data_IF_239057445488
#
_entry.id   IF_239057445488
#
_cell.length_a   1.000
_cell.length_b   1.000
_cell.length_c   1.000
_cell.angle_alpha   90.00
_cell.angle_beta   90.00
_cell.angle_gamma   90.00
#
_symmetry.space_group_name_H-M   'P 1'
#
loop_
_entity.id
_entity.type
_entity.pdbx_description
1 polymer ?
#
# COMPACT_ATOMS: atom_id res chain seq x y z
N UNK A 1 -7.00 -26.44 26.67
CA UNK A 1 -7.03 -25.30 26.26
C UNK A 1 -6.03 -24.91 25.56
N UNK A 2 -5.36 -25.05 24.77
CA UNK A 2 -3.99 -24.90 24.41
C UNK A 2 -3.87 -24.34 22.66
N UNK A 3 -5.13 -25.33 21.64
CA UNK A 3 -4.05 -25.70 20.51
C UNK A 3 -4.79 -24.54 19.66
N UNK A 4 -5.72 -23.46 20.08
CA UNK A 4 -6.13 -22.44 19.53
C UNK A 4 -5.59 -21.56 19.29
N UNK A 5 -4.49 -21.04 20.60
CA UNK A 5 -3.13 -20.02 20.69
C UNK A 5 -2.32 -20.60 20.00
N UNK A 6 -2.11 -21.48 19.44
CA UNK A 6 -0.79 -22.22 19.13
C UNK A 6 -0.85 -21.93 16.86
N UNK A 7 -2.03 -22.28 16.60
CA UNK A 7 -2.65 -21.61 15.41
C UNK A 7 -2.69 -20.32 15.00
N UNK A 8 -3.05 -18.93 16.67
CA UNK A 8 -3.08 -17.82 15.82
C UNK A 8 -1.27 -17.19 16.09
N UNK A 9 -0.28 -17.48 16.54
CA UNK A 9 0.90 -17.25 16.92
C UNK A 9 1.13 -18.11 16.09
N UNK A 10 1.36 -18.90 15.04
CA UNK A 10 1.68 -19.18 14.09
C UNK A 10 1.53 -18.10 12.68
N UNK A 11 0.21 -18.26 12.76
CA UNK A 11 -0.55 -17.22 11.98
C UNK A 11 0.40 -15.44 11.91
N UNK A 12 -0.08 -14.88 13.35
CA UNK A 12 0.63 -13.62 13.63
C UNK A 12 2.55 -13.68 13.19
N UNK A 13 3.07 -14.89 13.25
CA UNK A 13 4.31 -14.45 12.68
C UNK A 13 5.00 -14.98 11.51
N UNK A 14 3.96 -15.26 10.87
CA UNK A 14 3.71 -15.82 9.26
C UNK A 14 4.24 -14.44 8.17
N UNK A 15 4.89 -14.32 7.48
CA UNK A 15 4.89 -13.58 6.58
C UNK A 15 3.96 -13.15 5.85
N UNK A 16 3.84 -11.69 5.66
CA UNK A 16 2.35 -11.03 4.95
C UNK A 16 2.29 -11.56 3.83
N UNK A 17 2.58 -12.12 2.72
CA UNK A 17 2.19 -13.17 1.41
C UNK A 17 1.55 -14.05 1.86
N UNK A 18 1.97 -14.96 3.12
CA UNK A 18 1.63 -16.08 3.72
C UNK A 18 -0.19 -15.70 4.52
N UNK A 19 -0.11 -14.43 5.17
CA UNK A 19 -1.10 -14.46 5.97
C UNK A 19 -2.45 -13.61 4.95
N UNK A 20 -2.08 -12.95 3.75
CA UNK A 20 -2.97 -12.81 2.82
C UNK A 20 -3.00 -13.96 2.10
N UNK A 21 -2.74 -15.39 2.27
CA UNK A 21 -2.97 -16.33 1.16
C UNK A 21 -4.14 -16.46 2.46
N UNK A 22 -3.89 -16.75 3.26
CA UNK A 22 -5.20 -17.99 4.60
C UNK A 22 -6.60 -16.72 4.45
N UNK A 23 -6.30 -15.48 4.29
CA UNK A 23 -7.64 -14.57 4.14
C UNK A 23 -8.17 -14.69 2.94
N UNK A 24 -7.65 -14.97 1.89
CA UNK A 24 -7.55 -14.97 0.77
C UNK A 24 -8.92 -16.30 0.30
N UNK A 25 -8.18 -17.83 1.09
CA UNK A 25 -8.81 -18.71 1.49
C UNK A 25 -9.99 -18.72 1.94
N UNK A 26 -10.15 -17.77 2.65
CA UNK A 26 -11.41 -17.47 3.77
C UNK A 26 -12.77 -17.20 2.64
N UNK A 27 -11.79 -15.56 2.21
CA UNK A 27 -13.01 -15.25 1.62
C UNK A 27 -13.17 -16.07 0.61
N UNK A 28 -12.57 -16.79 -0.20
CA UNK A 28 -14.12 -17.84 -1.02
C UNK A 28 -14.75 -18.52 -0.61
N UNK A 29 -13.97 -19.09 0.29
CA UNK A 29 -14.97 -20.12 1.40
C UNK A 29 -16.23 -19.44 1.55
N UNK A 30 -16.14 -18.06 1.99
CA UNK A 30 -17.33 -17.51 2.74
C UNK A 30 -17.98 -16.45 1.28
N UNK A 31 -17.60 -16.68 0.49
CA UNK A 31 -18.60 -16.59 -0.75
C UNK A 31 -19.13 -17.89 -1.56
N UNK A 32 -18.10 -19.07 -1.05
CA UNK A 32 -18.85 -20.22 -1.64
C UNK A 32 -19.75 -20.67 -0.78
N UNK A 33 -20.32 -20.10 0.65
CA UNK A 33 -21.21 -20.59 1.85
C UNK A 33 -22.34 -19.24 1.39
N UNK A 34 -22.25 -18.04 0.48
CA UNK A 34 -23.02 -16.63 0.20
C UNK A 34 -23.37 -15.79 1.45
N UNK A 35 -22.01 -16.30 2.53
CA UNK A 35 -21.53 -15.37 3.64
C UNK A 35 -21.31 -14.11 3.11
N UNK A 36 -21.76 -12.87 2.59
CA UNK A 36 -21.13 -11.63 1.81
C UNK A 36 -20.44 -11.18 2.95
N UNK A 37 -20.80 -10.98 4.24
CA UNK A 37 -20.59 -10.24 5.42
C UNK A 37 -19.05 -10.78 5.82
N UNK A 38 -19.02 -11.87 5.65
CA UNK A 38 -17.34 -12.63 6.21
C UNK A 38 -16.35 -12.30 4.81
N UNK A 39 -17.27 -12.62 3.82
CA UNK A 39 -16.41 -12.42 2.57
C UNK A 39 -15.66 -10.83 2.14
N UNK A 40 -16.51 -10.58 2.40
CA UNK A 40 -16.62 -8.56 2.41
C UNK A 40 -14.96 -8.93 3.49
N UNK A 41 -15.20 -9.16 4.87
CA UNK A 41 -14.10 -8.70 5.99
C UNK A 41 -12.90 -9.17 5.21
N UNK A 42 -12.90 -10.54 4.97
CA UNK A 42 -11.75 -11.29 4.50
C UNK A 42 -10.94 -11.05 3.38
N UNK A 43 -11.88 -10.29 2.13
CA UNK A 43 -11.64 -9.93 1.13
C UNK A 43 -10.46 -8.57 1.47
N UNK A 44 -11.24 -7.56 2.07
CA UNK A 44 -10.45 -6.73 2.63
C UNK A 44 -9.03 -6.81 3.55
N UNK A 45 -9.04 -7.97 4.83
CA UNK A 45 -7.95 -8.12 5.05
C UNK A 45 -7.05 -8.85 3.78
N UNK A 46 -7.32 -9.69 3.20
CA UNK A 46 -6.44 -9.92 2.13
C UNK A 46 -5.59 -9.44 1.03
N UNK A 47 -6.20 -8.27 0.74
CA UNK A 47 -5.86 -7.26 -0.01
C UNK A 47 -4.76 -6.14 0.69
N UNK A 48 -4.84 -5.90 2.05
CA UNK A 48 -4.18 -5.29 2.91
C UNK A 48 -2.76 -5.92 3.05
N UNK A 49 -2.87 -7.08 3.51
CA UNK A 49 -1.73 -8.32 3.26
C UNK A 49 -0.97 -8.44 2.36
N UNK A 50 -1.70 -8.13 1.49
CA UNK A 50 -0.94 -8.59 -0.28
C UNK A 50 -0.29 -7.26 -0.73
N UNK A 51 -0.64 -5.91 -0.10
CA UNK A 51 -0.24 -4.49 -0.24
C UNK A 51 0.69 -4.74 0.70
N UNK A 52 1.33 -4.96 1.89
CA UNK A 52 2.00 -5.23 2.89
C UNK A 52 3.07 -6.29 2.34
N UNK A 53 2.77 -7.23 1.67
CA UNK A 53 4.04 -8.56 1.01
C UNK A 53 4.71 -7.10 -0.42
N UNK A 54 3.75 -6.69 -0.67
CA UNK A 54 4.41 -6.02 -1.98
C UNK A 54 5.46 -4.97 -1.77
N UNK A 55 5.24 -4.08 -0.27
CA UNK A 55 6.21 -3.39 0.34
C UNK A 55 7.70 -3.85 0.47
N UNK A 56 7.50 -5.35 0.87
CA UNK A 56 8.77 -6.10 1.00
C UNK A 56 9.73 -6.86 0.13
N UNK A 57 9.16 -6.80 -0.98
CA UNK A 57 9.74 -7.39 -2.04
C UNK A 57 10.27 -6.56 -3.13
N UNK A 58 11.40 -6.63 -3.44
CA UNK A 58 12.24 -5.51 -4.64
C UNK A 58 12.11 -6.13 -5.88
N UNK A 59 11.57 -7.59 -6.52
CA UNK A 59 11.51 -8.10 -7.70
C UNK A 59 9.91 -7.25 -8.18
N UNK A 60 10.41 -6.62 -9.31
CA UNK A 60 8.72 -6.05 -9.74
C UNK A 60 7.76 -6.84 -10.13
N UNK A 61 8.19 -8.26 -10.90
CA UNK A 61 7.12 -9.24 -11.42
C UNK A 61 6.48 -9.29 -10.18
N UNK A 62 6.94 -9.68 -9.17
CA UNK A 62 6.28 -9.75 -7.57
C UNK A 62 5.59 -8.46 -7.31
N UNK A 63 6.27 -7.68 -7.15
CA UNK A 63 5.24 -6.55 -6.67
C UNK A 63 4.20 -6.12 -8.05
N UNK A 64 3.74 -6.61 -9.36
CA UNK A 64 2.98 -6.38 -9.87
C UNK A 64 2.34 -7.13 -9.77
N UNK A 65 2.74 -8.58 -9.24
CA UNK A 65 1.56 -9.51 -9.11
C UNK A 65 0.96 -9.11 -7.74
N UNK A 66 1.55 -9.13 -6.71
CA UNK A 66 1.05 -8.92 -5.68
C UNK A 66 0.14 -7.78 -5.76
N UNK A 67 0.33 -6.64 -6.49
CA UNK A 67 -0.99 -5.74 -6.70
C UNK A 67 -1.95 -6.21 -7.28
N UNK A 68 -2.15 -6.75 -8.37
CA UNK A 68 -3.01 -7.89 -8.79
C UNK A 68 -3.81 -7.83 -7.94
N UNK A 69 -3.08 -9.40 -7.73
CA UNK A 69 -4.03 -9.72 -6.10
C UNK A 69 -4.35 -8.97 -4.82
N UNK A 70 -4.14 -7.80 -4.63
CA UNK A 70 -4.92 -7.02 -3.84
C UNK A 70 -6.01 -6.29 -4.63
N UNK A 71 -5.66 -6.07 -5.61
CA UNK A 71 -6.77 -5.43 -6.16
C UNK A 71 -7.82 -6.53 -6.58
N UNK A 72 -7.77 -7.68 -6.74
CA UNK A 72 -8.65 -8.84 -7.16
C UNK A 72 -9.69 -8.86 -5.88
N UNK A 73 -8.90 -8.79 -4.64
CA UNK A 73 -9.36 -9.25 -3.30
C UNK A 73 -10.45 -7.49 -2.55
N UNK A 74 -9.72 -6.62 -2.64
CA UNK A 74 -10.56 -5.55 -2.89
C UNK A 74 -11.72 -5.66 -4.02
N UNK A 75 -11.70 -5.58 -4.85
CA UNK A 75 -13.21 -5.96 -5.72
C UNK A 75 -13.81 -6.94 -5.67
N UNK A 76 -13.42 -8.19 -4.77
CA UNK A 76 -14.42 -9.19 -4.58
C UNK A 76 -15.17 -8.61 -3.05
N UNK A 77 -14.30 -7.84 -2.41
CA UNK A 77 -15.06 -7.92 -0.99
C UNK A 77 -16.19 -6.60 -1.28
N UNK A 78 -15.67 -5.40 -2.62
CA UNK A 78 -17.14 -4.79 -2.68
C UNK A 78 -18.37 -5.20 -3.17
N UNK A 79 -17.47 -6.25 -4.03
CA UNK A 79 -19.39 -7.49 -4.81
C UNK A 79 -19.85 -7.92 -3.75
N UNK A 80 -19.11 -8.66 -2.76
CA UNK A 80 -19.61 -9.38 -1.59
C UNK A 80 -20.20 -7.94 -0.48
N UNK A 81 -20.28 -7.01 -0.28
CA UNK A 81 -20.83 -6.08 0.29
C UNK A 81 -21.93 -5.24 -0.55
N UNK A 82 -21.77 -5.05 -2.18
CA UNK A 82 -23.17 -4.87 -2.58
C UNK A 82 -24.04 -5.70 -2.16
N UNK A 83 -24.29 -7.09 -2.35
CA UNK A 83 -24.65 -8.45 -3.01
C UNK A 83 -25.47 -8.32 -1.27
N UNK A 84 -24.80 -7.52 -0.12
CA UNK A 84 -25.66 -8.03 0.91
C UNK A 84 -26.86 -7.31 1.39
N UNK A 85 -27.94 -7.66 1.31
CA UNK A 85 -29.18 -7.23 1.71
C UNK A 85 -29.58 -6.04 2.72
N UNK A 86 -28.74 -6.01 3.60
CA UNK A 86 -28.36 -4.92 5.30
C UNK A 86 -28.57 -4.27 4.96
N UNK A 87 -29.02 -2.96 5.37
CA UNK A 87 -28.71 -1.47 5.25
C UNK A 87 -27.20 -1.04 5.87
N UNK A 88 -26.57 0.25 5.70
CA UNK A 88 -25.47 0.29 5.60
C UNK A 88 -24.98 1.44 6.45
N UNK A 89 -24.43 0.59 7.55
CA UNK A 89 -23.98 1.50 8.80
C UNK A 89 -22.28 1.29 9.03
N UNK A 90 -22.16 1.39 7.80
CA UNK A 90 -20.60 1.19 7.88
C UNK A 90 -19.50 2.47 7.30
N UNK A 91 -20.44 3.52 6.80
CA UNK A 91 -19.32 4.16 5.90
C UNK A 91 -18.85 5.35 6.46
N UNK A 92 -18.47 5.53 7.28
CA UNK A 92 -17.47 6.51 7.93
C UNK A 92 -15.86 6.13 8.26
N UNK A 93 -15.43 4.76 7.80
CA UNK A 93 -14.19 4.16 8.54
C UNK A 93 -13.37 4.03 7.21
N UNK A 94 -14.36 4.02 5.81
CA UNK A 94 -13.25 3.49 4.56
C UNK A 94 -12.86 4.57 3.70
N UNK A 95 -13.90 5.39 4.00
CA UNK A 95 -13.58 6.70 3.57
C UNK A 95 -12.40 7.47 3.99
N UNK A 96 -12.30 7.67 5.16
CA UNK A 96 -11.27 8.27 5.92
C UNK A 96 -10.16 7.50 6.00
N UNK A 97 -9.71 6.63 5.59
CA UNK A 97 -8.60 5.81 5.36
C UNK A 97 -8.50 5.96 3.89
N UNK A 98 -8.56 5.60 2.93
CA UNK A 98 -8.30 6.33 1.55
C UNK A 98 -8.45 7.71 1.51
N UNK A 99 -9.02 8.66 1.93
CA UNK A 99 -8.78 9.89 2.09
C UNK A 99 -7.44 10.42 2.88
N UNK A 100 -6.99 9.56 3.64
CA UNK A 100 -5.51 10.07 4.59
C UNK A 100 -4.20 9.78 3.94
N UNK A 101 -5.01 8.21 3.14
CA UNK A 101 -3.65 7.62 2.47
C UNK A 101 -3.20 8.36 1.27
N UNK A 102 -4.43 9.12 0.61
CA UNK A 102 -4.22 9.81 -1.09
C UNK A 102 -3.68 11.32 -0.32
N UNK A 103 -3.89 11.76 0.81
CA UNK A 103 -3.13 12.84 1.46
C UNK A 103 -1.71 12.95 1.99
N UNK A 104 -1.45 11.74 2.55
CA UNK A 104 0.38 11.49 2.71
C UNK A 104 0.67 11.40 1.34
N UNK A 105 0.50 10.90 0.55
CA UNK A 105 1.27 10.39 -0.73
C UNK A 105 1.46 11.95 -1.57
N UNK A 106 -0.08 12.62 -1.50
CA UNK A 106 0.62 14.53 -1.90
C UNK A 106 1.49 14.97 -1.34
N UNK A 107 1.57 15.09 0.03
CA UNK A 107 2.35 15.66 1.30
C UNK A 107 3.59 15.23 0.55
N UNK A 108 4.18 13.89 1.05
CA UNK A 108 5.42 13.23 0.61
C UNK A 108 5.90 14.07 -0.70
N UNK A 109 4.95 13.46 -2.36
CA UNK A 109 5.81 14.07 -3.39
C UNK A 109 5.77 15.58 -3.40
N UNK A 110 4.80 16.75 -2.46
CA UNK A 110 5.22 17.89 -2.53
C UNK A 110 6.58 17.95 -1.83
N UNK A 111 6.73 17.25 -1.00
CA UNK A 111 8.33 17.46 0.34
C UNK A 111 9.30 17.23 -0.46
N UNK A 112 9.56 15.84 -1.67
CA UNK A 112 10.21 15.95 -2.54
C UNK A 112 10.97 16.97 -3.40
N UNK A 113 9.60 17.04 -4.13
CA UNK A 113 9.87 18.29 -5.29
C UNK A 113 10.45 19.77 -4.29
N UNK A 114 10.18 19.83 -3.29
CA UNK A 114 11.13 21.39 -3.02
C UNK A 114 12.14 20.72 -2.24
N UNK A 115 12.79 19.61 -2.08
CA UNK A 115 14.04 18.71 -1.23
C UNK A 115 14.84 19.20 -3.29
N UNK A 116 13.89 18.53 -4.23
CA UNK A 116 14.65 18.28 -5.45
C UNK A 116 15.27 20.00 -5.89
N UNK A 117 13.94 21.16 -5.65
CA UNK A 117 14.17 22.46 -5.87
C UNK A 117 15.73 23.49 -5.28
N UNK A 118 15.62 22.89 -3.64
CA UNK A 118 16.61 23.22 -2.81
C UNK A 118 18.04 22.67 -3.17
N UNK A 119 17.99 21.41 -3.70
CA UNK A 119 19.33 21.01 -4.24
C UNK A 119 19.52 21.61 -5.59
N UNK A 120 19.01 21.89 -6.45
CA UNK A 120 19.12 22.47 -7.90
C UNK A 120 19.60 23.88 -7.35
N UNK A 121 18.92 24.73 -6.34
CA UNK A 121 19.21 26.18 -6.46
C UNK A 121 21.22 26.18 -5.72
N UNK A 122 21.22 25.07 -4.78
CA UNK A 122 22.53 24.99 -4.38
C UNK A 122 23.80 24.55 -5.23
N UNK A 123 23.31 23.54 -6.17
CA UNK A 123 24.10 23.51 -6.73
C UNK A 123 24.46 24.98 -7.90
N UNK A 124 23.56 25.14 -8.41
CA UNK A 124 23.71 26.83 -9.14
C UNK A 124 24.15 27.92 -8.35
N UNK A 125 24.08 28.09 -7.33
CA UNK A 125 25.04 28.88 -6.67
C UNK A 125 26.30 28.53 -6.33
N UNK A 126 26.78 27.46 -5.98
CA UNK A 126 28.15 26.35 -5.98
C UNK A 126 28.57 26.57 -7.43
N UNK A 127 27.74 26.74 -8.44
CA UNK A 127 28.54 26.68 -9.81
C UNK A 127 28.77 28.28 -9.83
N UNK A 128 27.94 29.48 -9.85
CA UNK A 128 28.39 30.51 -9.72
C UNK A 128 29.52 31.10 -8.85
N UNK A 129 29.50 30.48 -7.61
CA UNK A 129 31.20 30.79 -7.07
C UNK A 129 31.92 30.52 -7.83
N UNK A 130 32.14 28.57 -8.15
CA UNK A 130 32.95 28.38 -9.37
C UNK A 130 33.29 29.49 -10.08
N UNK A 131 32.22 29.98 -10.94
CA UNK A 131 32.67 30.75 -11.84
C UNK A 131 33.25 32.45 -11.49
N UNK A 132 32.91 32.53 -10.13
CA UNK A 132 33.54 34.05 -9.56
C UNK A 132 35.09 33.83 -9.31
N UNK A 133 35.47 32.38 -9.08
CA UNK A 133 36.69 32.15 -8.96
C UNK A 133 37.59 31.57 -10.08
N UNK A 134 37.21 31.30 -11.01
CA UNK A 134 37.72 31.36 -12.18
C UNK A 134 38.82 32.65 -12.35
N UNK A 135 40.16 32.60 -12.89
CA UNK A 135 40.92 33.88 -12.96
C UNK A 135 40.92 33.95 -14.85
N UNK A 136 40.15 35.59 -15.09
CA UNK A 136 40.20 35.23 -16.19
C UNK A 136 41.76 35.63 -16.66
N UNK A 137 42.05 34.19 -17.48
CA UNK A 137 43.58 33.77 -18.29
C UNK A 137 42.94 34.19 -19.42
N UNK A 138 42.93 35.26 -19.87
CA UNK A 138 42.57 36.15 -20.89
C UNK A 138 44.05 36.02 -21.71
N UNK A 139 44.87 35.02 -22.08
CA UNK A 139 46.07 35.42 -22.87
C UNK A 139 46.00 35.89 -24.25
N UNK A 140 46.47 36.82 -24.58
CA UNK A 140 46.85 37.37 -25.43
C UNK A 140 46.58 38.22 -26.83
#
# INVERSE_FOLDING_TARGET
MGWKAVETEEYESSAPAVQAHFHAVRAEEALRRDDYSQAEKEGHLASEKFLLAAQRVSDKRTIDALMLLAENYEYRAKVARARNPSPVDGEEKAASHKERVKQEETTAKRELEKRQERDSRQQLELLQLQWMEAPLFVQQ
#
